data_IF_389887933661
#
_entry.id   IF_389887933661
#
_cell.length_a   1.000
_cell.length_b   1.000
_cell.length_c   1.000
_cell.angle_alpha   90.00
_cell.angle_beta   90.00
_cell.angle_gamma   90.00
#
_symmetry.space_group_name_H-M   'P 1'
#
loop_
_entity.id
_entity.type
_entity.pdbx_description
1 polymer ?
#
# COMPACT_ATOMS: atom_id res chain seq x y z
N UNK A 1 -5.52 -9.19 -15.68
CA UNK A 1 -6.29 -9.73 -15.12
C UNK A 1 -5.71 -8.95 -13.66
N UNK A 2 -6.66 -8.56 -12.53
CA UNK A 2 -6.27 -8.17 -11.17
C UNK A 2 -6.97 -8.68 -10.58
N UNK A 3 -6.53 -9.47 -8.99
CA UNK A 3 -6.08 -9.88 -7.87
C UNK A 3 -6.36 -11.17 -8.35
N UNK A 4 -4.88 -11.16 -9.01
CA UNK A 4 -4.76 -12.51 -9.77
C UNK A 4 -2.89 -12.79 -9.61
N UNK A 5 -3.04 -14.28 -9.36
CA UNK A 5 -1.02 -14.49 -9.18
C UNK A 5 -0.94 -15.68 -9.96
N UNK A 6 0.63 -15.58 -10.65
CA UNK A 6 0.84 -16.71 -11.56
C UNK A 6 1.07 -17.86 -10.46
N UNK A 7 0.27 -18.96 -10.77
CA UNK A 7 1.52 -19.84 -9.65
C UNK A 7 2.23 -21.12 -10.60
N UNK A 8 1.62 -21.12 -11.31
CA UNK A 8 3.10 -22.16 -12.39
C UNK A 8 3.24 -21.66 -14.03
N UNK A 9 4.75 -21.66 -14.34
CA UNK A 9 4.70 -21.39 -15.71
C UNK A 9 5.93 -22.60 -16.35
N UNK A 10 5.62 -23.18 -17.49
CA UNK A 10 6.04 -24.14 -17.67
C UNK A 10 6.47 -24.28 -19.07
N UNK A 11 6.95 -24.71 -20.39
CA UNK A 11 6.97 -25.08 -21.54
C UNK A 11 8.14 -24.03 -21.96
N UNK A 12 8.89 -23.37 -22.82
CA UNK A 12 10.12 -22.78 -23.76
C UNK A 12 9.29 -21.32 -24.29
N UNK A 13 10.45 -20.62 -24.71
CA UNK A 13 10.85 -19.41 -25.68
C UNK A 13 9.68 -19.54 -26.59
N UNK A 14 8.53 -18.85 -26.56
CA UNK A 14 7.76 -19.15 -27.86
C UNK A 14 6.64 -19.56 -27.18
N UNK A 15 6.51 -20.87 -26.61
CA UNK A 15 5.33 -21.50 -25.83
C UNK A 15 5.36 -21.55 -24.78
N UNK A 16 5.21 -20.76 -23.64
CA UNK A 16 4.74 -21.23 -21.78
C UNK A 16 3.39 -21.71 -21.96
N UNK A 17 3.03 -22.58 -21.22
CA UNK A 17 1.61 -22.79 -20.88
C UNK A 17 1.79 -22.20 -19.23
N UNK A 18 0.75 -21.28 -18.84
CA UNK A 18 0.77 -20.26 -17.87
C UNK A 18 -0.38 -20.25 -16.96
N UNK A 19 -0.34 -21.19 -15.94
CA UNK A 19 -1.70 -21.07 -14.75
C UNK A 19 -1.55 -19.87 -14.40
N UNK A 20 -2.56 -19.38 -13.87
CA UNK A 20 -2.80 -17.98 -12.99
C UNK A 20 -4.35 -18.51 -12.34
N UNK A 21 -3.88 -18.37 -10.94
CA UNK A 21 -5.01 -17.93 -9.95
C UNK A 21 -5.59 -16.82 -9.92
N UNK A 22 -6.93 -16.51 -9.85
CA UNK A 22 -7.78 -15.56 -9.75
C UNK A 22 -8.28 -15.63 -8.38
N UNK A 23 -7.81 -14.64 -7.34
CA UNK A 23 -8.40 -14.69 -6.01
C UNK A 23 -10.06 -14.23 -6.12
N UNK A 24 -10.63 -14.76 -5.20
CA UNK A 24 -11.84 -14.65 -5.11
C UNK A 24 -12.40 -13.18 -4.95
N UNK A 25 -12.77 -12.60 -5.11
CA UNK A 25 -13.44 -11.14 -4.93
C UNK A 25 -14.25 -10.59 -4.48
N UNK A 26 -15.39 -11.55 -3.85
CA UNK A 26 -16.77 -12.02 -3.53
C UNK A 26 -17.64 -10.79 -3.92
N UNK A 27 -17.51 -10.11 -5.20
CA UNK A 27 -17.99 -9.04 -5.50
C UNK A 27 -18.20 -9.56 -7.19
N UNK A 28 -19.16 -9.59 -7.79
CA UNK A 28 -19.40 -9.99 -9.21
C UNK A 28 -18.76 -8.43 -10.04
N UNK A 29 -17.91 -8.10 -10.52
CA UNK A 29 -17.15 -7.27 -10.79
C UNK A 29 -17.94 -6.75 -12.11
N UNK A 30 -18.46 -7.36 -12.72
CA UNK A 30 -19.42 -6.88 -14.22
C UNK A 30 -20.77 -6.40 -13.57
N UNK A 31 -21.63 -6.83 -12.55
CA UNK A 31 -22.65 -6.12 -12.11
C UNK A 31 -22.28 -4.78 -11.05
N UNK A 32 -20.82 -4.75 -10.93
CA UNK A 32 -20.43 -3.93 -9.55
C UNK A 32 -20.05 -2.30 -9.99
N UNK A 33 -21.11 -1.41 -9.90
CA UNK A 33 -20.78 0.21 -10.51
C UNK A 33 -19.46 0.85 -9.79
N UNK A 34 -19.31 0.42 -8.53
CA UNK A 34 -18.36 0.98 -7.66
C UNK A 34 -18.61 1.82 -6.82
N UNK A 35 -19.66 2.24 -6.48
CA UNK A 35 -20.61 3.47 -5.67
C UNK A 35 -19.91 3.68 -4.32
N UNK A 36 -19.57 2.31 -3.70
CA UNK A 36 -19.16 1.98 -2.70
C UNK A 36 -19.72 2.42 -1.15
N UNK A 37 -21.28 1.74 -1.46
CA UNK A 37 -22.45 2.42 -0.26
C UNK A 37 -21.66 0.85 0.82
N UNK A 38 -21.50 -0.34 -0.24
CA UNK A 38 -21.35 -1.34 0.52
C UNK A 38 -19.80 -1.46 2.00
N UNK A 39 -19.10 -0.26 1.55
CA UNK A 39 -17.60 0.22 2.34
C UNK A 39 -18.64 0.69 3.67
N UNK A 40 -18.96 2.14 2.92
CA UNK A 40 -19.77 2.97 3.75
C UNK A 40 -20.27 2.08 5.09
N UNK A 41 -21.64 1.48 4.61
CA UNK A 41 -22.34 0.71 5.50
C UNK A 41 -21.78 -1.03 6.47
N UNK A 42 -20.31 -0.98 6.08
CA UNK A 42 -19.54 -2.25 6.78
C UNK A 42 -19.91 -1.91 8.17
N UNK A 43 -19.68 -3.17 9.10
CA UNK A 43 -19.22 -2.51 10.24
C UNK A 43 -17.83 -3.14 10.96
N UNK A 44 -17.87 -3.65 10.04
CA UNK A 44 -16.08 -3.83 10.51
C UNK A 44 -15.20 -2.86 9.61
N UNK A 45 -14.77 -1.44 10.16
CA UNK A 45 -14.30 -0.85 10.11
C UNK A 45 -12.70 -0.30 10.82
N UNK A 46 -12.25 -1.23 11.77
CA UNK A 46 -11.11 -1.13 12.12
C UNK A 46 -9.67 -2.11 12.26
N UNK A 47 -9.74 -2.19 10.52
CA UNK A 47 -8.52 -3.06 9.73
C UNK A 47 -7.58 -1.89 9.73
N UNK A 48 -6.12 -2.18 9.68
CA UNK A 48 -5.56 -1.62 9.35
C UNK A 48 -5.03 -1.63 8.10
N UNK A 49 -5.04 -0.37 6.73
CA UNK A 49 -4.69 -0.28 5.45
C UNK A 49 -3.21 -0.49 5.20
N UNK A 50 -3.41 -1.44 4.19
CA UNK A 50 -2.13 -2.23 3.65
C UNK A 50 -1.47 -1.05 2.92
N UNK A 51 -2.62 -0.50 2.19
CA UNK A 51 -1.93 0.52 1.22
C UNK A 51 -1.59 1.75 1.44
N UNK A 52 -2.06 2.48 2.75
CA UNK A 52 -1.96 3.47 3.89
C UNK A 52 -0.46 3.02 4.65
N UNK A 53 0.19 1.95 4.30
CA UNK A 53 1.11 1.47 5.12
C UNK A 53 1.13 1.32 7.29
N UNK A 54 -0.42 0.78 7.19
CA UNK A 54 -0.79 1.09 8.39
C UNK A 54 -1.55 2.40 9.41
N UNK A 55 -0.95 3.43 8.56
CA UNK A 55 -1.42 4.90 8.96
C UNK A 55 -2.95 4.89 8.73
N UNK A 56 -3.50 4.21 7.54
CA UNK A 56 -4.72 4.12 8.03
C UNK A 56 -5.89 2.58 8.19
N UNK A 57 -7.43 3.51 8.37
CA UNK A 57 -7.89 1.90 8.66
C UNK A 57 -8.71 1.99 7.65
N UNK A 58 -9.27 0.51 7.02
CA UNK A 58 -10.35 0.46 6.08
C UNK A 58 -11.05 -0.55 6.85
N UNK A 59 -12.14 -0.71 5.53
CA UNK A 59 -13.47 -2.00 5.83
C UNK A 59 -13.31 -3.16 5.54
N UNK A 60 -13.76 -4.12 6.24
CA UNK A 60 -13.82 -5.51 5.37
C UNK A 60 -13.50 -5.67 3.79
N UNK A 61 -15.21 -4.64 3.63
CA UNK A 61 -15.12 -4.69 1.71
C UNK A 61 -14.58 -3.14 1.54
N UNK A 62 -13.92 -3.04 0.57
CA UNK A 62 -12.80 -1.68 0.64
C UNK A 62 -12.46 -1.94 -0.92
N UNK A 63 -12.13 -0.52 -1.21
CA UNK A 63 -11.25 -0.11 -2.54
C UNK A 63 -9.43 0.06 -1.69
N UNK A 64 -8.67 -0.74 -2.47
CA UNK A 64 -7.32 -0.03 -1.78
C UNK A 64 -7.17 1.35 -2.20
N UNK A 65 -7.25 2.32 -2.84
CA UNK A 65 -7.54 3.52 -3.07
C UNK A 65 -8.32 4.17 -4.06
N UNK A 66 -9.02 5.79 -3.93
CA UNK A 66 -10.26 6.20 -4.39
C UNK A 66 -10.43 5.83 -5.65
N UNK A 67 -8.62 6.16 -6.67
CA UNK A 67 -8.81 5.92 -7.91
C UNK A 67 -8.18 4.50 -8.49
N UNK A 68 -8.81 3.39 -7.65
CA UNK A 68 -7.62 2.29 -8.15
C UNK A 68 -8.76 1.70 -9.68
N UNK A 69 -7.67 1.12 -10.05
CA UNK A 69 -8.40 0.07 -11.32
C UNK A 69 -8.42 -0.90 -11.29
N UNK A 70 -9.25 -2.31 -11.64
CA UNK A 70 -10.94 -1.39 -11.45
C UNK A 70 -11.36 -0.98 -10.50
N UNK A 71 -12.34 0.47 -10.56
CA UNK A 71 -12.91 0.70 -9.34
C UNK A 71 -13.95 0.33 -8.87
N UNK A 72 -13.58 -0.93 -8.36
CA UNK A 72 -14.82 -1.80 -7.97
C UNK A 72 -14.24 -2.80 -6.62
N UNK A 73 -14.59 -2.44 -5.28
CA UNK A 73 -14.36 -2.98 -4.56
C UNK A 73 -13.95 -4.10 -4.57
N UNK A 74 -13.59 -5.20 -3.62
CA UNK A 74 -13.35 -6.47 -2.91
C UNK A 74 -13.37 -6.47 -1.43
N UNK A 75 -13.65 -7.92 -0.76
CA UNK A 75 -13.77 -8.30 0.13
C UNK A 75 -12.73 -9.30 0.53
N UNK A 76 -12.14 -8.69 1.81
CA UNK A 76 -11.11 -9.14 2.71
C UNK A 76 -11.72 -10.73 3.51
N UNK A 77 -11.76 -11.85 2.57
CA UNK A 77 -12.48 -13.22 3.56
C UNK A 77 -12.02 -13.19 4.84
N UNK A 78 -10.43 -12.67 5.12
CA UNK A 78 -9.98 -12.85 6.50
C UNK A 78 -10.72 -11.98 7.58
N UNK A 79 -11.17 -11.02 7.25
CA UNK A 79 -11.67 -10.09 7.94
C UNK A 79 -13.10 -10.07 8.04
N UNK A 80 -13.75 -10.21 6.68
CA UNK A 80 -15.38 -10.65 6.71
C UNK A 80 -16.10 -11.34 7.62
N UNK A 81 -16.81 -10.86 8.57
CA UNK A 81 -17.85 -11.49 9.89
C UNK A 81 -19.05 -12.56 8.98
N UNK A 82 -19.34 -12.01 8.00
CA UNK A 82 -19.98 -13.11 6.93
C UNK A 82 -19.31 -14.38 6.50
N UNK A 83 -18.22 -14.49 5.99
CA UNK A 83 -17.53 -15.60 5.15
C UNK A 83 -16.56 -16.18 6.60
N UNK A 84 -16.33 -15.12 7.58
CA UNK A 84 -15.08 -16.56 8.63
C UNK A 84 -16.29 -16.79 9.89
N UNK A 85 -17.49 -15.76 9.92
CA UNK A 85 -18.68 -16.44 11.21
C UNK A 85 -20.01 -16.10 10.70
N UNK A 86 -20.16 -16.49 9.92
CA UNK A 86 -21.60 -16.35 8.78
C UNK A 86 -22.42 -15.37 9.50
N UNK A 87 -22.50 -14.22 10.23
CA UNK A 87 -23.73 -13.60 11.39
C UNK A 87 -23.48 -12.39 10.78
N UNK A 88 -22.87 -12.06 9.38
CA UNK A 88 -23.22 -10.28 8.97
C UNK A 88 -23.89 -10.74 7.23
N UNK A 89 -24.47 -9.34 6.51
CA UNK A 89 -24.72 -9.54 5.46
C UNK A 89 -24.93 -7.78 5.15
N UNK A 90 -24.70 -6.74 5.82
CA UNK A 90 -24.80 -5.77 5.36
C UNK A 90 -24.89 -4.86 4.26
N UNK A 91 -23.11 -4.96 3.89
CA UNK A 91 -23.40 -5.11 1.99
C UNK A 91 -23.88 -5.51 1.43
N UNK A 92 -24.42 -6.59 1.15
CA UNK A 92 -25.65 -7.60 0.44
C UNK A 92 -26.85 -6.42 0.35
N UNK A 93 -27.20 -6.41 1.89
CA UNK A 93 -28.60 -5.91 2.55
C UNK A 93 -28.60 -4.17 1.06
N UNK A 94 -27.53 -3.62 1.03
CA UNK A 94 -27.09 -2.35 0.74
C UNK A 94 -26.89 -2.29 -0.58
N UNK A 95 -26.24 -3.22 -1.42
CA UNK A 95 -26.22 -3.32 -2.82
C UNK A 95 -27.20 -3.15 -3.58
N UNK A 96 -27.48 -2.04 -4.44
CA UNK A 96 -28.70 -1.90 -5.43
C UNK A 96 -28.52 -2.64 -6.63
N UNK A 97 -27.24 -3.46 -6.91
CA UNK A 97 -26.97 -4.37 -7.95
C UNK A 97 -27.05 -5.54 -7.70
N UNK A 98 -27.24 -5.97 -6.40
CA UNK A 98 -26.66 -7.17 -5.69
C UNK A 98 -25.65 -8.26 -6.59
N UNK A 99 -24.91 -7.00 -6.35
CA UNK A 99 -23.22 -7.92 -7.01
C UNK A 99 -22.40 -8.49 -5.96
N UNK A 100 -22.85 -8.12 -4.69
CA UNK A 100 -22.22 -8.76 -3.61
C UNK A 100 -22.12 -10.35 -3.85
N UNK A 101 -21.57 -11.43 -3.76
CA UNK A 101 -21.20 -13.18 -3.51
C UNK A 101 -20.42 -13.71 -2.69
N UNK A 102 -21.03 -13.62 -1.68
CA UNK A 102 -19.94 -14.25 -0.55
C UNK A 102 -19.57 -15.74 -1.04
N UNK A 103 -20.15 -16.63 -2.56
CA UNK A 103 -19.81 -18.04 -2.72
C UNK A 103 -19.00 -17.83 -3.33
N UNK A 104 -18.28 -16.96 -3.79
CA UNK A 104 -17.42 -16.44 -5.10
C UNK A 104 -15.62 -17.54 -4.55
N UNK A 105 -15.27 -18.04 -5.61
CA UNK A 105 -14.15 -19.14 -5.17
C UNK A 105 -13.15 -18.86 -6.01
N UNK A 106 -11.80 -19.05 -6.06
CA UNK A 106 -10.96 -18.79 -6.48
C UNK A 106 -11.15 -19.55 -7.90
N UNK A 107 -10.36 -19.02 -9.10
CA UNK A 107 -10.22 -19.41 -10.60
C UNK A 107 -9.09 -20.22 -10.85
N UNK A 108 -8.83 -20.92 -11.46
CA UNK A 108 -7.29 -21.34 -12.30
C UNK A 108 -7.94 -21.55 -13.81
N UNK A 109 -7.09 -19.95 -14.04
CA UNK A 109 -6.81 -19.88 -15.50
C UNK A 109 -5.24 -20.13 -16.03
N UNK A 110 -6.37 -21.01 -17.03
CA UNK A 110 -4.91 -21.47 -17.47
C UNK A 110 -4.49 -20.62 -19.43
N UNK A 111 -3.65 -20.29 -19.66
CA UNK A 111 -3.16 -19.75 -20.77
C UNK A 111 -2.05 -19.83 -21.57
N UNK A 112 -1.86 -19.02 -22.86
CA UNK A 112 -0.69 -19.83 -23.52
C UNK A 112 0.17 -18.18 -24.08
N UNK A 113 1.39 -18.11 -23.96
CA UNK A 113 1.83 -16.94 -24.11
C UNK A 113 3.39 -17.03 -24.73
N UNK A 114 3.83 -16.18 -25.69
CA UNK A 114 4.85 -16.46 -26.29
C UNK A 114 6.04 -15.71 -25.22
N UNK A 115 5.73 -14.92 -24.25
CA UNK A 115 6.97 -14.23 -23.81
C UNK A 115 6.26 -14.02 -22.45
N UNK A 116 7.29 -14.02 -21.32
CA UNK A 116 7.63 -13.56 -20.03
C UNK A 116 8.25 -12.54 -19.64
N UNK A 117 7.36 -11.00 -19.12
CA UNK A 117 8.07 -10.04 -18.57
C UNK A 117 7.82 -9.83 -17.22
N UNK A 118 8.71 -10.10 -16.29
CA UNK A 118 8.63 -9.99 -14.49
C UNK A 118 8.97 -8.15 -14.29
N UNK A 119 7.74 -7.89 -13.35
CA UNK A 119 7.67 -6.56 -13.15
C UNK A 119 7.30 -6.38 -11.92
N UNK A 120 7.32 -7.71 -11.10
CA UNK A 120 6.95 -7.45 -9.76
C UNK A 120 7.12 -6.19 -8.58
N UNK A 121 8.44 -5.80 -9.04
CA UNK A 121 8.47 -4.10 -8.30
C UNK A 121 9.65 -4.31 -7.26
N UNK A 122 9.52 -4.01 -6.23
CA UNK A 122 10.03 -4.10 -4.72
C UNK A 122 9.33 -4.10 -3.10
N UNK A 123 9.53 -4.08 -2.63
CA UNK A 123 9.45 -4.09 -1.27
C UNK A 123 10.30 -3.18 -0.14
N UNK A 124 9.67 -2.78 0.94
CA UNK A 124 10.51 -1.73 2.23
C UNK A 124 11.25 -2.62 2.64
N UNK A 125 12.37 -2.07 3.18
CA UNK A 125 12.85 -3.07 4.32
C UNK A 125 12.13 -2.68 5.70
N UNK A 126 12.16 -4.32 6.27
CA UNK A 126 11.97 -4.56 7.54
C UNK A 126 12.59 -3.62 8.74
N UNK A 127 12.57 -2.32 8.67
CA UNK A 127 13.21 -1.61 10.03
C UNK A 127 12.64 -1.83 11.35
N UNK A 128 12.09 -2.87 11.61
CA UNK A 128 11.47 -3.25 13.35
C UNK A 128 12.30 -4.10 13.49
N UNK A 129 12.91 -4.99 12.79
CA UNK A 129 13.76 -6.23 13.16
C UNK A 129 14.90 -5.56 13.00
N UNK A 130 15.38 -4.45 12.14
CA UNK A 130 16.64 -3.98 12.07
C UNK A 130 17.25 -2.60 12.63
N UNK A 131 18.22 -1.90 12.62
CA UNK A 131 18.00 -0.76 12.94
C UNK A 131 17.33 0.14 14.26
N UNK A 132 16.77 -0.91 15.36
CA UNK A 132 16.46 -0.54 16.40
C UNK A 132 17.14 0.84 17.17
N UNK A 133 18.41 1.10 16.95
CA UNK A 133 19.12 2.77 17.79
C UNK A 133 18.04 3.84 17.02
N UNK A 134 17.14 3.44 15.61
CA UNK A 134 16.36 4.69 15.51
C UNK A 134 15.27 5.10 15.53
N UNK A 135 14.70 3.83 16.49
CA UNK A 135 13.42 3.58 17.36
C UNK A 135 11.85 3.35 16.79
N UNK A 136 12.33 2.81 15.46
CA UNK A 136 10.98 2.45 14.69
C UNK A 136 10.36 1.33 15.34
N UNK A 137 9.17 1.35 15.50
CA UNK A 137 8.04 0.48 16.36
C UNK A 137 7.93 0.25 17.54
N UNK A 138 8.98 1.62 18.33
CA UNK A 138 9.30 2.14 19.53
C UNK A 138 8.33 3.61 19.88
N UNK A 139 8.58 4.08 18.82
CA UNK A 139 8.48 5.71 19.18
C UNK A 139 7.16 5.93 17.85
N UNK A 140 6.09 6.02 18.12
CA UNK A 140 5.08 6.58 17.09
C UNK A 140 5.87 7.34 16.45
N UNK A 141 6.49 8.49 15.96
CA UNK A 141 6.74 9.51 15.48
C UNK A 141 7.78 9.31 15.04
N UNK A 142 8.39 8.42 14.92
CA UNK A 142 9.45 7.44 13.31
C UNK A 142 8.60 6.59 12.98
N UNK A 143 8.91 7.39 11.43
CA UNK A 143 7.89 6.88 10.69
C UNK A 143 8.42 6.67 9.39
N UNK A 144 8.16 5.65 8.49
CA UNK A 144 8.89 5.36 7.11
C UNK A 144 8.73 6.79 6.22
N UNK A 145 9.66 6.61 5.30
CA UNK A 145 9.48 7.45 3.68
C UNK A 145 8.08 7.42 2.86
N UNK A 146 7.44 6.12 3.28
CA UNK A 146 6.53 5.45 2.46
C UNK A 146 5.12 6.06 3.24
N UNK A 147 5.31 6.11 4.67
CA UNK A 147 4.20 6.05 5.59
C UNK A 147 4.24 7.98 5.26
N UNK A 148 5.57 8.55 5.40
CA UNK A 148 5.47 10.17 5.08
C UNK A 148 4.47 10.32 4.01
N UNK A 149 4.64 9.34 2.62
CA UNK A 149 4.05 9.64 1.30
C UNK A 149 2.64 9.70 1.93
N UNK A 150 2.30 9.02 2.56
CA UNK A 150 0.60 8.66 2.49
C UNK A 150 0.24 9.58 3.36
N UNK A 151 0.77 10.20 4.31
CA UNK A 151 0.31 11.19 5.03
C UNK A 151 0.27 12.62 4.40
N UNK A 152 1.16 12.65 3.57
CA UNK A 152 1.23 14.03 2.99
C UNK A 152 0.44 14.37 1.48
N UNK A 153 -0.31 12.48 0.79
CA UNK A 153 -0.79 12.91 -0.35
C UNK A 153 -2.48 12.93 0.42
N UNK A 154 -2.86 13.68 -0.66
CA UNK A 154 -4.19 14.19 -0.19
C UNK A 154 -5.89 13.38 -0.05
N UNK A 155 -5.12 12.12 -1.01
CA UNK A 155 -6.12 11.22 -0.61
C UNK A 155 -5.63 10.22 0.22
N UNK A 156 -4.66 10.41 0.80
CA UNK A 156 -4.37 9.69 2.28
C UNK A 156 -4.90 9.59 3.42
N UNK A 157 -4.36 9.12 4.51
CA UNK A 157 -5.16 8.51 5.61
C UNK A 157 -5.59 10.07 6.86
N UNK A 158 -4.84 11.33 6.61
CA UNK A 158 -5.04 12.31 6.97
C UNK A 158 -5.58 13.42 6.32
N UNK A 159 -5.69 13.20 4.68
CA UNK A 159 -6.12 13.85 3.86
C UNK A 159 -5.19 15.07 3.39
N UNK A 160 -3.85 14.72 3.27
CA UNK A 160 -2.70 15.06 3.00
C UNK A 160 -2.17 16.18 4.23
N UNK A 161 -2.98 15.85 5.49
CA UNK A 161 -1.85 16.84 6.74
C UNK A 161 -0.67 15.82 7.35
N UNK A 162 0.35 16.91 7.37
CA UNK A 162 1.47 16.18 7.81
C UNK A 162 1.20 15.80 9.61
N UNK A 163 0.89 14.52 9.88
CA UNK A 163 0.20 14.97 11.21
C UNK A 163 1.41 13.54 12.03
N UNK A 164 1.82 14.13 13.39
CA UNK A 164 2.33 13.20 13.94
C UNK A 164 1.73 12.35 14.81
N UNK A 165 1.41 10.59 14.30
CA UNK A 165 0.94 9.67 15.12
C UNK A 165 0.87 9.35 16.25
N UNK A 166 1.87 10.17 17.55
CA UNK A 166 1.52 10.29 18.56
C UNK A 166 0.53 10.80 18.87
N UNK A 167 0.44 11.56 18.58
CA UNK A 167 -0.69 13.11 18.94
C UNK A 167 -1.59 13.99 17.95
N UNK A 168 -1.25 13.70 17.10
CA UNK A 168 -1.99 14.26 15.78
C UNK A 168 -1.53 15.62 15.23
N UNK A 169 -0.91 16.17 16.05
CA UNK A 169 -0.08 17.58 15.90
C UNK A 169 0.76 17.44 14.47
N UNK A 170 0.74 18.62 14.29
CA UNK A 170 1.66 19.08 12.89
C UNK A 170 3.17 19.20 13.89
N UNK A 171 3.93 18.75 13.38
CA UNK A 171 5.81 18.78 13.40
C UNK A 171 5.75 19.94 13.51
N UNK A 172 6.56 20.75 13.89
CA UNK A 172 7.44 22.33 13.82
C UNK A 172 9.09 21.65 13.53
N UNK A 173 9.32 20.55 13.45
CA UNK A 173 10.86 20.08 13.31
C UNK A 173 10.83 19.12 12.76
N UNK A 174 11.33 18.51 11.50
CA UNK A 174 11.63 17.02 10.84
C UNK A 174 12.69 16.88 10.38
N UNK A 175 12.89 15.85 10.75
CA UNK A 175 14.38 15.09 10.81
C UNK A 175 14.25 13.93 9.60
N UNK A 176 14.97 14.13 8.29
CA UNK A 176 15.07 12.93 7.32
C UNK A 176 16.35 12.05 7.32
N UNK A 177 16.64 10.85 7.79
CA UNK A 177 17.42 10.36 8.07
C UNK A 177 18.07 9.47 6.62
N UNK A 178 18.70 9.75 5.93
CA UNK A 178 18.92 8.93 4.27
C UNK A 178 20.21 7.36 4.71
N UNK A 179 20.33 6.56 3.72
CA UNK A 179 20.89 5.52 3.68
C UNK A 179 20.55 4.55 4.44
N UNK A 180 19.09 4.71 5.23
CA UNK A 180 19.06 3.55 6.31
C UNK A 180 18.62 1.92 5.17
N UNK A 181 19.40 0.93 5.82
CA UNK A 181 19.34 -0.15 5.08
C UNK A 181 20.40 -0.51 3.62
N UNK A 182 20.83 0.78 3.66
CA UNK A 182 21.46 0.72 2.30
C UNK A 182 22.89 1.39 2.42
N UNK A 183 23.70 0.87 1.71
CA UNK A 183 25.19 1.13 1.54
C UNK A 183 25.68 1.46 3.22
N UNK A 184 24.98 -0.14 3.88
CA UNK A 184 25.79 -0.26 5.35
C UNK A 184 25.98 -1.96 5.50
N UNK A 185 27.31 -2.39 5.40
CA UNK A 185 27.90 -3.55 4.76
C UNK A 185 27.76 -4.65 6.33
N UNK A 186 27.24 -3.75 7.71
CA UNK A 186 27.21 -4.47 8.81
C UNK A 186 25.87 -5.53 9.25
N UNK A 187 24.80 -3.87 9.02
CA UNK A 187 23.73 -4.47 9.04
C UNK A 187 22.42 -4.95 7.80
N UNK A 188 22.63 -3.74 6.89
CA UNK A 188 22.07 -3.51 5.48
C UNK A 188 22.25 -4.00 4.30
N UNK A 189 21.84 -3.47 3.48
CA UNK A 189 22.64 -3.90 1.98
C UNK A 189 23.90 -3.17 1.58
N UNK A 190 24.68 -3.60 0.74
CA UNK A 190 25.65 -2.83 0.74
C UNK A 190 25.45 -1.80 -0.67
N UNK A 191 24.31 -1.90 -1.63
CA UNK A 191 24.13 -1.08 -2.34
C UNK A 191 23.51 0.28 -2.20
N UNK A 192 23.63 0.92 -2.95
CA UNK A 192 22.74 2.23 -3.34
C UNK A 192 21.20 2.05 -3.51
N UNK A 193 19.91 2.35 -2.84
CA UNK A 193 18.85 2.44 -3.21
C UNK A 193 18.58 3.40 -4.20
N UNK A 194 19.50 4.07 -4.42
CA UNK A 194 19.06 5.03 -5.64
C UNK A 194 17.97 6.52 -5.60
N UNK A 195 16.91 5.81 -5.53
CA UNK A 195 15.93 6.80 -5.37
C UNK A 195 15.75 7.92 -4.17
N UNK A 196 16.31 7.28 -2.83
CA UNK A 196 15.66 7.88 -1.50
C UNK A 196 16.61 9.31 -1.15
N UNK A 197 17.37 9.55 -2.17
CA UNK A 197 17.87 10.88 -1.87
C UNK A 197 17.01 12.29 -2.55
N UNK A 198 16.29 11.40 -4.01
CA UNK A 198 15.58 12.57 -4.25
C UNK A 198 14.40 12.23 -3.79
N UNK A 199 13.37 11.31 -3.55
CA UNK A 199 12.17 11.10 -2.59
C UNK A 199 12.74 11.83 -1.29
N UNK A 200 13.48 12.12 -0.84
CA UNK A 200 13.84 12.59 0.31
C UNK A 200 14.23 14.62 0.37
N UNK A 201 14.18 15.03 -0.80
CA UNK A 201 14.34 16.07 -1.29
C UNK A 201 12.96 16.92 -1.48
N UNK A 202 12.29 15.70 -2.39
CA UNK A 202 10.81 16.11 -2.55
C UNK A 202 10.01 16.01 -0.93
N UNK A 203 10.50 15.23 -0.44
CA UNK A 203 9.62 14.94 0.95
C UNK A 203 9.75 16.36 1.83
N UNK A 204 11.16 16.86 1.87
CA UNK A 204 11.34 18.42 2.30
C UNK A 204 11.22 19.15 1.82
N UNK A 205 10.99 19.27 0.57
CA UNK A 205 9.68 20.87 -0.07
C UNK A 205 8.55 20.62 0.69
N UNK A 206 7.70 19.46 0.25
CA UNK A 206 6.33 19.43 0.32
C UNK A 206 6.29 19.36 1.87
N UNK A 207 7.38 19.37 2.97
CA UNK A 207 6.92 19.52 4.14
C UNK A 207 7.12 21.17 4.12
N UNK A 208 7.63 21.71 4.00
CA UNK A 208 8.25 23.19 3.88
C UNK A 208 7.07 23.97 3.20
N UNK A 209 6.68 23.43 2.11
CA UNK A 209 5.56 23.99 1.48
C UNK A 209 4.34 23.65 2.33
N UNK A 210 3.72 22.81 2.90
CA UNK A 210 2.84 22.96 3.58
C UNK A 210 3.10 23.52 5.34
N UNK A 211 3.89 23.29 5.99
CA UNK A 211 4.31 23.67 7.49
C UNK A 211 4.98 24.90 7.33
N UNK A 212 4.87 25.95 6.86
CA UNK A 212 5.32 27.57 6.66
C UNK A 212 6.47 27.89 7.55
N UNK A 213 6.14 27.71 8.93
CA UNK A 213 6.91 28.40 10.15
C UNK A 213 7.91 26.45 10.69
N UNK A 214 7.82 25.64 9.56
CA UNK A 214 8.45 24.27 10.09
C UNK A 214 9.75 24.58 10.04
N UNK A 215 10.88 23.83 10.32
CA UNK A 215 12.17 23.37 10.22
C UNK A 215 12.52 21.89 9.85
N UNK A 216 12.98 21.89 8.94
CA UNK A 216 13.43 20.58 7.65
C UNK A 216 15.07 20.27 7.85
N UNK A 217 15.81 18.95 8.42
CA UNK A 217 16.71 18.54 8.56
C UNK A 217 16.78 17.26 7.85
N UNK A 218 18.14 17.64 6.94
CA UNK A 218 18.35 16.18 6.34
C UNK A 218 19.69 15.01 6.41
N UNK A 219 20.17 14.57 7.11
CA UNK A 219 20.90 13.83 7.14
C UNK A 219 21.39 12.71 6.66
N UNK A 220 23.01 12.55 5.80
CA UNK A 220 23.06 12.31 4.54
C UNK A 220 24.15 12.03 4.59
N UNK A 221 25.02 11.04 3.95
CA UNK A 221 26.44 10.88 4.02
C UNK A 221 26.49 11.91 2.87
N UNK A 222 26.04 11.26 0.92
CA UNK A 222 26.15 11.87 0.17
C UNK A 222 25.03 12.38 -0.32
N UNK A 223 24.90 13.26 -1.31
CA UNK A 223 23.61 13.57 -1.73
C UNK A 223 23.41 13.11 -3.34
N UNK A 224 22.93 11.76 -3.78
CA UNK A 224 22.75 11.67 -4.64
C UNK A 224 21.52 12.10 -5.52
N UNK A 225 21.55 12.86 -6.97
CA UNK A 225 20.74 13.31 -7.62
C UNK A 225 20.71 12.68 -9.40
N UNK A 226 21.28 11.59 -9.31
CA UNK A 226 21.46 11.52 -10.56
C UNK A 226 19.88 11.43 -11.59
N UNK A 227 20.19 11.75 -13.07
CA UNK A 227 18.68 12.47 -13.77
C UNK A 227 19.03 14.04 -14.66
N UNK A 228 17.98 13.85 -15.39
CA UNK A 228 17.87 15.17 -16.01
C UNK A 228 17.12 16.11 -15.34
N UNK A 229 17.86 17.12 -15.05
CA UNK A 229 17.34 18.37 -14.20
C UNK A 229 16.91 18.13 -12.68
N UNK A 230 17.94 17.31 -12.02
CA UNK A 230 18.18 17.43 -10.73
C UNK A 230 19.38 17.57 -9.89
#
# INVERSE_FOLDING_TARGET
MTSSEVEEVSGYIGNFDVKIRQKAKYVNHDLCTGCGLCIEKCPNKKITSEFDEGMGLRTAIYKPFAQAVPGKPVIDPERCRKITKDRCGICAKNCPREAINFDDKDKIVEDRFGAVVVGTGFDLWDWKESYGEYGYGKYPDVITGLQFERLVNASGPTAGKILRPSDGKEPKNVVFIKCLGSRDDAKGKKYCSRACCMYGAKHAHQYLDKIKDGECYVFYMDVRTPGKGY
#
